data_IF_301502018874
#
_entry.id   IF_301502018874
#
_cell.length_a   1.000
_cell.length_b   1.000
_cell.length_c   1.000
_cell.angle_alpha   90.00
_cell.angle_beta   90.00
_cell.angle_gamma   90.00
#
_symmetry.space_group_name_H-M   'P 1'
#
loop_
_entity.id
_entity.type
_entity.pdbx_description
1 polymer ?
#
# COMPACT_ATOMS: atom_id res chain seq x y z
N UNK A 1 -22.32 14.44 53.67
CA UNK A 1 -22.07 13.40 52.32
C UNK A 1 -21.77 14.13 51.17
N UNK A 2 -20.57 13.34 50.52
CA UNK A 2 -20.02 13.66 48.96
C UNK A 2 -20.97 12.50 48.30
N UNK A 3 -21.50 13.23 47.76
CA UNK A 3 -22.03 12.43 46.37
C UNK A 3 -21.05 12.19 45.37
N UNK A 4 -21.13 10.38 45.73
CA UNK A 4 -20.89 9.87 44.44
C UNK A 4 -21.42 10.41 43.00
N UNK A 5 -20.28 11.35 42.55
CA UNK A 5 -20.75 11.42 40.96
C UNK A 5 -20.22 9.77 40.00
N UNK A 6 -20.97 9.43 39.64
CA UNK A 6 -20.43 8.46 38.66
C UNK A 6 -20.10 8.48 37.64
N UNK A 7 -18.07 8.03 37.83
CA UNK A 7 -17.36 8.71 36.75
C UNK A 7 -18.13 7.25 35.16
N UNK A 8 -18.20 8.00 34.49
CA UNK A 8 -18.54 7.85 33.15
C UNK A 8 -17.34 6.66 32.47
N UNK A 9 -17.67 5.89 31.48
CA UNK A 9 -16.87 5.19 30.68
C UNK A 9 -16.45 6.25 29.69
N UNK A 10 -15.54 6.22 29.52
CA UNK A 10 -15.58 7.85 28.14
C UNK A 10 -15.08 7.11 27.20
N UNK A 11 -14.45 6.32 27.58
CA UNK A 11 -13.18 5.59 26.31
C UNK A 11 -13.68 4.28 24.83
N UNK A 12 -14.66 3.32 26.08
CA UNK A 12 -15.09 2.48 24.93
C UNK A 12 -16.21 2.90 24.02
N UNK A 13 -16.73 4.24 24.14
CA UNK A 13 -18.38 4.55 23.57
C UNK A 13 -17.47 5.03 21.64
N UNK A 14 -16.70 5.70 22.20
CA UNK A 14 -16.22 6.50 20.53
C UNK A 14 -16.15 5.32 19.55
N UNK A 15 -15.33 3.69 20.32
CA UNK A 15 -15.09 2.95 19.18
C UNK A 15 -16.13 2.41 18.80
N UNK A 16 -16.66 1.86 19.50
CA UNK A 16 -18.34 1.64 19.26
C UNK A 16 -19.29 2.42 18.24
N UNK A 17 -19.39 3.76 18.59
CA UNK A 17 -19.93 4.32 17.60
C UNK A 17 -19.29 4.66 16.37
N UNK A 18 -18.30 4.09 16.17
CA UNK A 18 -17.44 4.31 14.80
C UNK A 18 -17.85 3.06 14.05
N UNK A 19 -17.63 2.00 14.55
CA UNK A 19 -18.03 0.80 14.06
C UNK A 19 -19.52 0.86 13.47
N UNK A 20 -20.34 1.17 14.58
CA UNK A 20 -22.00 1.13 14.59
C UNK A 20 -22.48 2.24 12.34
N UNK A 21 -20.90 3.02 12.66
CA UNK A 21 -21.33 4.00 11.33
C UNK A 21 -20.87 3.42 10.17
N UNK A 22 -20.45 2.57 10.45
CA UNK A 22 -19.73 1.89 9.58
C UNK A 22 -18.36 2.35 9.19
N UNK A 23 -17.50 2.70 9.98
CA UNK A 23 -16.19 2.67 9.89
C UNK A 23 -15.38 1.79 10.22
N UNK A 24 -14.33 1.38 10.14
CA UNK A 24 -13.15 0.33 10.49
C UNK A 24 -12.81 0.59 11.76
N UNK A 25 -12.77 -0.14 13.02
CA UNK A 25 -12.24 -0.32 14.13
C UNK A 25 -10.23 -0.43 14.00
N UNK A 26 -9.68 -0.34 14.59
CA UNK A 26 -8.55 0.18 15.17
C UNK A 26 -7.85 -1.18 14.59
N UNK A 27 -7.94 -2.58 14.91
CA UNK A 27 -7.75 -3.85 14.48
C UNK A 27 -7.89 -3.94 13.50
N UNK A 28 -8.85 -3.64 13.02
CA UNK A 28 -9.00 -3.60 11.01
C UNK A 28 -7.83 -3.07 10.61
N UNK A 29 -8.44 -1.62 11.13
CA UNK A 29 -7.10 -0.60 10.47
C UNK A 29 -5.74 -0.84 10.22
N UNK A 30 -5.72 -1.47 11.78
CA UNK A 30 -3.57 -2.18 11.69
C UNK A 30 -3.77 -3.39 10.66
N UNK A 31 -4.81 -4.39 10.61
CA UNK A 31 -4.34 -5.71 9.64
C UNK A 31 -4.70 -5.03 8.59
N UNK A 32 -5.15 -4.14 7.73
CA UNK A 32 -5.17 -3.53 6.18
C UNK A 32 -4.01 -2.66 6.42
N UNK A 33 -3.42 -2.00 7.33
CA UNK A 33 -2.37 -1.20 6.69
C UNK A 33 -0.80 -2.08 6.81
N UNK A 34 -1.24 -3.50 7.50
CA UNK A 34 0.13 -4.25 7.84
C UNK A 34 0.14 -4.90 6.13
N UNK A 35 -0.99 -5.22 5.84
CA UNK A 35 -1.24 -6.05 4.61
C UNK A 35 -0.81 -5.19 3.07
N UNK A 36 -1.07 -3.85 3.34
CA UNK A 36 -0.37 -2.79 2.49
C UNK A 36 1.23 -2.60 2.92
N UNK A 37 1.95 -2.78 3.52
CA UNK A 37 2.78 -2.39 3.97
C UNK A 37 3.83 -3.36 3.70
N UNK A 38 3.44 -4.47 3.94
CA UNK A 38 3.67 -6.08 3.45
C UNK A 38 4.39 -6.03 1.60
N UNK A 39 3.13 -5.41 0.99
CA UNK A 39 3.10 -5.60 -0.43
C UNK A 39 3.73 -4.81 -0.99
N UNK A 40 3.56 -3.53 -0.42
CA UNK A 40 4.98 -2.33 -0.47
C UNK A 40 6.51 -2.99 -0.21
N UNK A 41 6.38 -3.25 0.92
CA UNK A 41 7.90 -3.40 0.83
C UNK A 41 8.30 -4.76 0.01
N UNK A 42 7.33 -5.69 -0.44
CA UNK A 42 7.64 -6.25 -1.78
C UNK A 42 8.02 -5.68 -3.04
N UNK A 43 7.32 -5.36 -3.25
CA UNK A 43 6.99 -4.39 -4.57
C UNK A 43 8.80 -3.44 -5.01
N UNK A 44 8.63 -2.72 -3.89
CA UNK A 44 9.81 -1.81 -3.80
C UNK A 44 11.04 -2.56 -3.75
N UNK A 45 11.01 -4.48 -3.29
CA UNK A 45 11.78 -5.26 -3.16
C UNK A 45 12.21 -5.29 -5.04
N UNK A 46 11.13 -5.57 -5.58
CA UNK A 46 11.28 -6.70 -7.22
C UNK A 46 11.44 -4.74 -7.91
N UNK A 47 11.36 -3.69 -7.86
CA UNK A 47 11.31 -2.70 -8.94
C UNK A 47 13.12 -2.60 -8.45
N UNK A 48 13.63 -2.50 -7.50
CA UNK A 48 14.87 -2.05 -7.42
C UNK A 48 15.67 -3.29 -7.84
N UNK A 49 15.31 -4.68 -7.75
CA UNK A 49 16.15 -5.45 -8.47
C UNK A 49 15.89 -5.60 -9.98
N UNK A 50 14.22 -5.33 -10.65
CA UNK A 50 14.18 -5.01 -11.66
C UNK A 50 14.92 -3.68 -12.52
N UNK A 51 15.49 -2.59 -11.89
CA UNK A 51 15.80 -1.55 -12.33
C UNK A 51 17.50 -1.92 -12.51
N UNK A 52 18.25 -2.81 -12.15
CA UNK A 52 19.23 -3.20 -12.48
C UNK A 52 19.00 -4.54 -13.53
N UNK A 53 18.33 -4.88 -14.28
CA UNK A 53 18.03 -6.17 -15.05
C UNK A 53 18.82 -5.19 -16.64
N UNK A 54 18.96 -5.87 -17.44
CA UNK A 54 19.90 -5.38 -19.07
C UNK A 54 18.21 -5.23 -19.65
N UNK A 55 17.92 -3.95 -19.90
CA UNK A 55 16.70 -3.95 -20.34
C UNK A 55 16.54 -2.41 -21.17
N UNK A 56 15.31 -2.21 -21.60
CA UNK A 56 15.30 -0.37 -22.24
C UNK A 56 15.88 0.50 -21.29
N UNK A 57 16.00 1.32 -21.60
CA UNK A 57 16.21 2.82 -21.03
C UNK A 57 14.97 3.26 -20.19
N UNK A 58 14.04 3.04 -20.94
CA UNK A 58 12.39 3.60 -20.02
C UNK A 58 12.09 2.38 -19.36
N UNK A 59 12.18 1.32 -19.32
CA UNK A 59 11.95 0.33 -18.42
C UNK A 59 12.77 0.37 -17.17
N UNK A 60 14.03 1.01 -17.15
CA UNK A 60 14.90 1.25 -15.78
C UNK A 60 14.45 2.30 -15.35
N UNK A 61 14.32 3.30 -15.66
CA UNK A 61 13.70 4.63 -15.46
C UNK A 61 12.66 4.83 -14.89
N UNK A 62 11.31 3.77 -14.89
CA UNK A 62 10.22 3.18 -14.44
C UNK A 62 10.28 2.10 -13.53
N UNK A 63 11.44 1.40 -13.30
CA UNK A 63 11.30 0.64 -12.17
C UNK A 63 11.88 1.88 -10.97
N UNK A 64 12.69 2.75 -11.40
CA UNK A 64 13.25 3.58 -10.49
C UNK A 64 12.01 4.51 -9.73
N UNK A 65 11.52 5.05 -10.65
CA UNK A 65 10.43 5.72 -10.20
C UNK A 65 9.23 4.73 -9.33
N UNK A 66 8.66 3.48 -9.48
CA UNK A 66 8.35 2.72 -9.07
C UNK A 66 8.80 2.12 -7.55
N UNK A 67 10.10 2.05 -7.44
CA UNK A 67 11.21 2.01 -6.17
C UNK A 67 10.77 3.08 -5.23
N UNK A 68 10.96 4.63 -5.76
CA UNK A 68 11.27 5.41 -5.14
C UNK A 68 9.46 5.80 -4.31
N UNK A 69 8.85 5.94 -4.94
CA UNK A 69 7.20 5.28 -4.65
C UNK A 69 7.04 4.30 -3.65
N UNK A 70 6.94 3.48 -4.15
CA UNK A 70 6.82 1.70 -2.72
C UNK A 70 7.71 2.43 -1.52
N UNK A 71 8.95 2.41 -1.67
CA UNK A 71 10.24 3.06 -0.70
C UNK A 71 9.49 4.42 0.22
N UNK A 72 8.59 5.35 -0.44
CA UNK A 72 8.24 6.49 0.65
C UNK A 72 6.71 5.54 0.93
N UNK A 73 5.44 4.73 0.47
CA UNK A 73 4.67 4.52 0.77
C UNK A 73 5.02 3.51 2.04
N UNK A 74 6.21 2.55 2.22
CA UNK A 74 6.60 2.32 3.17
C UNK A 74 6.72 2.72 4.24
N UNK A 75 7.50 3.77 4.40
CA UNK A 75 7.71 4.82 5.15
C UNK A 75 6.28 5.26 5.97
N UNK A 76 5.15 5.57 4.91
CA UNK A 76 4.17 6.24 5.45
C UNK A 76 3.76 5.47 6.27
N UNK A 77 3.04 4.13 5.58
CA UNK A 77 2.31 3.42 6.39
C UNK A 77 2.56 2.85 7.86
N UNK A 78 3.96 2.39 7.51
CA UNK A 78 4.65 2.30 9.03
C UNK A 78 4.95 3.39 10.34
N UNK A 79 4.68 4.83 10.07
CA UNK A 79 4.24 6.00 10.19
C UNK A 79 2.87 5.73 10.80
N UNK A 80 2.28 5.95 9.94
CA UNK A 80 0.42 5.59 10.61
C UNK A 80 0.10 4.22 11.52
N UNK A 81 1.01 3.45 11.31
CA UNK A 81 0.87 1.98 12.23
C UNK A 81 1.63 2.58 13.26
N UNK A 82 2.56 3.02 13.16
CA UNK A 82 2.71 3.77 14.95
C UNK A 82 1.95 4.74 15.42
N UNK A 83 1.57 5.58 14.80
CA UNK A 83 0.21 6.32 15.89
C UNK A 83 -0.82 5.39 15.98
N UNK A 84 -1.03 4.50 15.47
CA UNK A 84 -1.92 3.47 15.76
C UNK A 84 -1.40 2.31 17.63
N UNK A 85 -0.48 2.97 17.86
CA UNK A 85 0.57 2.51 18.95
C UNK A 85 0.48 0.80 18.73
N UNK A 86 1.15 0.28 17.59
CA UNK A 86 1.60 -0.70 17.23
C UNK A 86 2.90 -0.79 16.37
N UNK A 87 2.96 -1.99 16.26
CA UNK A 87 4.20 -2.47 16.11
C UNK A 87 4.09 -2.82 14.32
N UNK A 88 4.73 -2.43 13.05
CA UNK A 88 4.61 -2.42 11.31
C UNK A 88 5.22 -4.16 11.28
N UNK A 89 4.42 -4.61 10.68
CA UNK A 89 4.69 -6.16 10.33
C UNK A 89 6.47 -5.77 9.21
N UNK A 90 7.29 -6.64 9.21
CA UNK A 90 8.87 -7.14 8.88
C UNK A 90 8.34 -8.09 7.59
N UNK A 91 7.64 -8.89 7.49
CA UNK A 91 7.24 -9.72 6.35
C UNK A 91 6.96 -9.36 5.03
N UNK A 92 6.90 -9.95 4.18
CA UNK A 92 7.23 -9.60 2.54
C UNK A 92 5.73 -10.15 1.40
N UNK A 93 5.49 -11.23 2.37
CA UNK A 93 4.58 -12.27 1.86
C UNK A 93 5.51 -13.08 0.64
N UNK A 94 4.73 -13.94 -0.59
CA UNK A 94 5.67 -14.83 -1.49
C UNK A 94 5.27 -13.84 -2.85
N UNK A 95 4.88 -12.82 -2.72
CA UNK A 95 4.68 -11.88 -4.02
C UNK A 95 6.04 -11.81 -4.43
N UNK A 96 7.39 -11.43 -3.89
CA UNK A 96 8.60 -10.67 -4.18
C UNK A 96 9.48 -12.53 -4.86
N UNK A 97 9.29 -13.61 -4.19
CA UNK A 97 10.20 -14.52 -4.80
C UNK A 97 8.70 -15.34 -6.22
N UNK A 98 7.99 -14.69 -6.50
CA UNK A 98 6.94 -15.70 -7.43
C UNK A 98 7.44 -14.23 -8.42
N UNK A 99 7.49 -12.79 -8.31
CA UNK A 99 8.25 -11.83 -9.30
C UNK A 99 9.22 -11.98 -9.50
N UNK A 100 10.56 -11.92 -8.91
CA UNK A 100 11.53 -12.57 -8.79
C UNK A 100 11.94 -13.44 -9.92
N UNK A 101 11.22 -14.64 -9.73
CA UNK A 101 11.56 -16.14 -10.35
C UNK A 101 11.24 -15.76 -12.02
N UNK A 102 10.50 -14.61 -12.11
CA UNK A 102 10.26 -14.03 -13.81
C UNK A 102 11.59 -13.69 -14.66
N UNK A 103 12.15 -14.37 -15.72
CA UNK A 103 13.14 -13.92 -15.64
C UNK A 103 13.32 -12.57 -16.56
N UNK A 104 12.09 -12.54 -18.01
CA UNK A 104 11.85 -11.40 -18.81
C UNK A 104 11.64 -10.06 -17.81
N UNK A 105 11.84 -9.53 -18.53
CA UNK A 105 11.59 -7.94 -17.69
C UNK A 105 10.32 -7.53 -17.66
N UNK A 106 9.51 -7.42 -18.91
CA UNK A 106 8.51 -7.18 -19.42
C UNK A 106 7.14 -7.74 -18.62
N UNK A 107 7.68 -9.08 -18.46
CA UNK A 107 6.91 -10.45 -17.99
C UNK A 107 6.72 -10.00 -16.50
N UNK A 108 7.74 -9.43 -15.99
CA UNK A 108 8.04 -9.23 -14.67
C UNK A 108 6.94 -8.07 -14.18
N UNK A 109 7.55 -7.39 -15.28
CA UNK A 109 6.52 -5.73 -15.11
C UNK A 109 5.05 -5.84 -15.18
N UNK A 110 4.61 -7.00 -16.35
CA UNK A 110 3.11 -7.38 -16.10
C UNK A 110 2.64 -7.33 -15.07
N UNK A 111 3.71 -8.83 -14.32
CA UNK A 111 3.04 -9.07 -12.88
C UNK A 111 3.14 -8.22 -11.95
N UNK A 112 4.39 -7.60 -11.67
CA UNK A 112 4.30 -6.19 -10.96
C UNK A 112 2.85 -5.26 -10.80
N UNK A 113 2.93 -5.44 -12.32
CA UNK A 113 1.27 -4.03 -12.14
C UNK A 113 0.34 -4.97 -12.18
N UNK A 114 0.16 -6.29 -12.23
CA UNK A 114 -0.76 -6.69 -11.25
C UNK A 114 -0.78 -6.71 -9.87
N UNK A 115 0.10 -6.85 -9.27
CA UNK A 115 0.67 -6.03 -7.45
C UNK A 115 0.11 -4.90 -7.56
N UNK A 116 0.46 -3.67 -7.62
CA UNK A 116 0.23 -2.64 -7.81
C UNK A 116 -1.71 -2.49 -7.59
N UNK A 117 -2.30 -2.88 -8.79
CA UNK A 117 -3.41 -3.14 -9.08
C UNK A 117 -4.34 -3.75 -7.89
N UNK A 118 -3.81 -4.76 -7.46
CA UNK A 118 -4.44 -5.20 -5.86
C UNK A 118 -4.47 -4.59 -5.12
N UNK A 119 -3.10 -3.12 -5.03
CA UNK A 119 -2.92 -2.15 -3.78
C UNK A 119 -4.21 -1.49 -3.87
N UNK A 120 -4.46 -0.78 -5.19
CA UNK A 120 -5.50 0.02 -5.93
C UNK A 120 -6.61 -0.75 -5.47
N UNK A 121 -7.24 -1.65 -5.50
CA UNK A 121 -8.41 -2.69 -5.08
C UNK A 121 -8.79 -2.34 -3.29
N UNK A 122 -7.07 -2.70 -2.71
CA UNK A 122 -7.06 -2.29 -0.94
C UNK A 122 -7.37 -0.95 -0.62
N UNK A 123 -6.72 -0.37 -1.20
CA UNK A 123 -7.27 0.98 -1.00
C UNK A 123 -8.26 1.57 -1.00
N UNK A 124 -9.03 1.40 -2.57
CA UNK A 124 -10.59 1.95 -2.72
C UNK A 124 -11.35 0.97 -1.68
N UNK A 125 -11.44 0.14 -0.94
CA UNK A 125 -12.11 -1.04 -0.39
C UNK A 125 -12.05 -0.18 1.03
N UNK A 126 -10.77 0.01 1.59
CA UNK A 126 -10.36 0.71 2.99
C UNK A 126 -10.89 2.13 2.96
N UNK A 127 -10.69 3.24 1.99
CA UNK A 127 -10.71 4.52 2.13
C UNK A 127 -12.33 5.03 2.86
N UNK A 128 -13.11 4.33 1.93
CA UNK A 128 -14.68 5.09 2.81
C UNK A 128 -14.95 4.67 4.32
N UNK A 129 -14.44 3.61 4.96
CA UNK A 129 -14.20 3.05 6.09
C UNK A 129 -13.30 3.80 7.30
N UNK A 130 -12.26 5.27 6.33
CA UNK A 130 -11.30 5.11 7.49
C UNK A 130 -12.10 6.84 7.59
N UNK A 131 -12.09 7.11 8.75
CA UNK A 131 -12.80 8.28 9.62
C UNK A 131 -11.51 9.63 10.41
N UNK A 132 -10.44 8.87 10.22
CA UNK A 132 -9.50 9.96 10.14
C UNK A 132 -9.10 10.83 9.07
N UNK A 133 -8.56 11.69 8.72
CA UNK A 133 -8.64 12.80 7.84
C UNK A 133 -7.21 12.92 7.59
N UNK A 134 -6.48 12.86 8.66
CA UNK A 134 -4.88 13.04 7.98
C UNK A 134 -4.53 11.14 7.35
N UNK A 135 -5.37 9.65 8.06
CA UNK A 135 -5.05 9.01 7.02
C UNK A 135 -5.78 8.96 6.26
N UNK A 136 -7.06 9.04 5.66
CA UNK A 136 -7.26 9.21 4.70
C UNK A 136 -6.83 9.77 3.71
N UNK A 137 -6.38 10.78 4.06
CA UNK A 137 -5.10 11.94 3.04
C UNK A 137 -3.98 11.22 2.58
N UNK A 138 -3.16 10.56 3.58
CA UNK A 138 -2.72 10.03 3.06
C UNK A 138 -2.52 8.69 2.01
N UNK A 139 -3.16 8.08 2.39
CA UNK A 139 -3.87 6.72 1.60
C UNK A 139 -4.57 6.66 0.03
N UNK A 140 -5.48 8.34 0.30
CA UNK A 140 -5.85 8.76 -1.28
C UNK A 140 -4.57 8.89 -1.96
N UNK A 141 -3.52 9.36 -2.06
CA UNK A 141 -2.39 10.25 -2.33
C UNK A 141 -1.39 8.60 -2.66
N UNK A 142 -1.33 7.67 -1.68
CA UNK A 142 -1.26 6.49 -2.05
C UNK A 142 -2.10 5.82 -3.58
N UNK A 143 -2.72 6.02 -3.30
CA UNK A 143 -4.01 5.28 -4.18
C UNK A 143 -3.58 6.00 -5.53
N UNK A 144 -3.97 7.44 -5.85
CA UNK A 144 -3.07 7.80 -6.83
C UNK A 144 -2.10 7.68 -7.45
N UNK A 145 -1.18 7.81 -6.98
CA UNK A 145 0.47 7.14 -6.62
C UNK A 145 0.60 5.98 -7.88
N UNK A 146 -0.34 4.80 -7.00
CA UNK A 146 -0.40 3.37 -7.40
C UNK A 146 -1.33 3.41 -8.91
N UNK A 147 -2.16 4.23 -9.15
CA UNK A 147 -2.97 4.47 -10.51
C UNK A 147 -2.17 5.28 -11.37
N UNK A 148 -1.38 6.44 -11.21
CA UNK A 148 -0.15 6.66 -12.24
C UNK A 148 0.76 5.61 -12.94
N UNK A 149 1.71 4.97 -11.54
CA UNK A 149 2.39 3.82 -12.04
C UNK A 149 1.92 2.50 -12.75
N UNK A 150 0.70 1.97 -12.39
CA UNK A 150 0.15 1.38 -13.77
C UNK A 150 -0.19 1.46 -14.41
N UNK A 151 -0.86 3.15 -14.74
CA UNK A 151 -0.80 3.79 -16.42
C UNK A 151 0.58 3.94 -16.99
N UNK A 152 1.37 4.07 -16.11
CA UNK A 152 2.85 4.29 -16.77
C UNK A 152 3.44 2.63 -17.30
N UNK A 153 3.11 1.81 -16.05
CA UNK A 153 3.60 0.52 -17.13
C UNK A 153 2.78 -0.32 -18.45
N UNK A 154 1.18 0.12 -18.24
CA UNK A 154 0.61 -0.17 -19.23
C UNK A 154 1.30 0.21 -20.25
N UNK A 155 1.36 1.66 -20.81
CA UNK A 155 1.99 2.02 -22.08
C UNK A 155 3.06 1.80 -22.42
N UNK A 156 3.99 1.72 -21.29
CA UNK A 156 5.45 1.31 -21.71
C UNK A 156 5.22 -0.58 -21.92
N UNK A 157 4.09 -1.59 -21.86
CA UNK A 157 4.17 -2.93 -22.32
C UNK A 157 3.60 -2.67 -23.60
N UNK A 158 2.80 -1.70 -23.83
CA UNK A 158 2.05 -1.71 -24.90
C UNK A 158 2.73 -1.21 -26.21
N UNK A 159 3.75 -0.39 -25.78
CA UNK A 159 4.98 0.00 -27.02
C UNK A 159 6.06 -1.28 -27.47
N UNK A 160 6.10 -1.83 -26.09
CA UNK A 160 6.87 -3.15 -26.46
C UNK A 160 6.10 -4.11 -27.14
N UNK A 161 5.04 -4.28 -26.53
CA UNK A 161 3.89 -5.33 -27.86
C UNK A 161 4.15 -4.94 -29.33
N UNK A 162 3.90 -3.31 -29.18
CA UNK A 162 4.08 -3.03 -30.97
C UNK A 162 5.24 -3.10 -31.32
N UNK A 163 6.66 -3.05 -30.81
CA UNK A 163 7.62 -2.81 -31.35
C UNK A 163 8.10 -4.10 -32.28
N UNK A 164 7.70 -5.50 -31.84
CA UNK A 164 7.98 -6.77 -32.16
C UNK A 164 7.25 -7.33 -32.99
#
# INVERSE_FOLDING_TARGET
MPEDEPSSPVCYMAEADDVYMGFAGRDELLKSLDELLEAERAGAKVALASSRMPATRAYTALMRTIWADEARWCAMLAEQIGRLEATPSHQTGAFREKALAIADPFDRLAFLNRGQAWVVRKLEEMLPRVRDEQLHGVLKDMLESHRRNIRSAADLLHTENAAC
#
